data_IF_083034878453
#
_entry.id   IF_083034878453
#
_cell.length_a   1.000
_cell.length_b   1.000
_cell.length_c   1.000
_cell.angle_alpha   90.00
_cell.angle_beta   90.00
_cell.angle_gamma   90.00
#
_symmetry.space_group_name_H-M   'P 1'
#
loop_
_entity.id
_entity.type
_entity.pdbx_description
1 polymer ?
#
# COMPACT_ATOMS: atom_id res chain seq x y z
N UNK A 1 7.83 24.17 -4.58
CA UNK A 1 6.15 24.92 -4.05
C UNK A 1 5.36 23.67 -3.47
N UNK A 2 5.22 23.64 -2.34
CA UNK A 2 4.28 22.41 -1.53
C UNK A 2 3.23 22.75 -1.75
N UNK A 3 2.55 21.37 -2.38
CA UNK A 3 1.07 21.33 -3.23
C UNK A 3 0.41 20.59 -2.31
N UNK A 4 -1.12 21.42 -2.17
CA UNK A 4 -1.52 20.81 -1.06
C UNK A 4 -2.69 19.73 -1.67
N UNK A 5 -3.32 18.44 -1.51
CA UNK A 5 -4.59 18.05 -1.79
C UNK A 5 -5.93 17.71 -1.23
N UNK A 6 -6.78 18.03 -1.52
CA UNK A 6 -8.34 17.18 -0.82
C UNK A 6 -8.60 16.40 -1.78
N UNK A 7 -9.56 15.79 -0.70
CA UNK A 7 -10.44 14.88 -1.61
C UNK A 7 -11.89 15.54 -2.04
N UNK A 8 -12.04 15.97 -2.58
CA UNK A 8 -13.30 16.78 -3.09
C UNK A 8 -14.71 16.32 -2.65
N UNK A 9 -15.57 16.82 -2.21
CA UNK A 9 -16.92 16.18 -2.07
C UNK A 9 -16.77 15.05 -0.82
N UNK A 10 -16.28 14.63 -0.24
CA UNK A 10 -15.92 13.46 0.72
C UNK A 10 -15.40 13.71 1.81
N UNK A 11 -15.76 14.52 2.84
CA UNK A 11 -15.53 15.03 4.04
C UNK A 11 -14.35 13.89 5.00
N UNK A 12 -15.31 12.60 5.06
CA UNK A 12 -14.67 11.84 5.80
C UNK A 12 -15.17 10.41 4.92
N UNK A 13 -13.97 9.55 4.53
CA UNK A 13 -14.48 8.16 3.94
C UNK A 13 -14.80 7.15 4.89
N UNK A 14 -16.46 6.59 4.79
CA UNK A 14 -16.35 5.63 5.92
C UNK A 14 -16.22 4.21 5.73
N UNK A 15 -15.87 3.45 6.89
CA UNK A 15 -15.59 2.13 6.22
C UNK A 15 -16.31 0.84 7.00
N UNK A 16 -16.60 -0.20 7.01
CA UNK A 16 -16.99 -0.86 8.00
C UNK A 16 -16.04 -2.14 8.12
N UNK A 17 -14.71 -1.86 7.60
CA UNK A 17 -13.40 -2.68 8.19
C UNK A 17 -12.94 -1.88 9.62
N UNK A 18 -12.61 -2.88 10.11
CA UNK A 18 -11.68 -2.18 11.51
C UNK A 18 -9.65 -1.86 11.34
N UNK A 19 -9.80 -2.82 10.18
CA UNK A 19 -8.45 -2.31 9.72
C UNK A 19 -8.47 -1.91 8.08
N UNK A 20 -7.58 -0.87 8.20
CA UNK A 20 -7.29 -0.38 6.28
C UNK A 20 -5.52 -0.32 6.63
N UNK A 21 -5.18 -0.78 5.16
CA UNK A 21 -3.99 0.18 4.83
C UNK A 21 -4.45 1.21 3.38
N UNK A 22 -3.12 1.80 2.96
CA UNK A 22 -3.55 2.65 2.17
C UNK A 22 -2.58 2.41 1.13
N UNK A 23 -2.79 3.29 -0.60
CA UNK A 23 -2.04 2.71 -1.21
C UNK A 23 -2.41 4.11 -2.37
N UNK A 24 -0.97 4.08 -3.11
CA UNK A 24 -1.17 6.07 -3.92
C UNK A 24 -0.79 5.49 -5.27
N UNK A 25 -1.45 6.22 -6.18
CA UNK A 25 -0.65 6.91 -7.32
C UNK A 25 -0.40 8.23 -7.30
N UNK A 26 0.53 7.91 -7.68
CA UNK A 26 1.82 9.54 -7.76
C UNK A 26 2.63 9.55 -8.46
N UNK A 27 3.19 10.53 -9.64
CA UNK A 27 3.61 10.62 -10.48
C UNK A 27 4.53 11.47 -10.52
N UNK A 28 6.23 11.76 -10.60
CA UNK A 28 6.65 13.03 -10.88
C UNK A 28 6.79 13.58 -12.31
N UNK A 29 6.25 14.65 -12.53
CA UNK A 29 6.63 15.51 -14.00
C UNK A 29 7.82 16.41 -14.19
N UNK A 30 8.86 15.83 -15.00
CA UNK A 30 10.03 16.84 -15.28
C UNK A 30 9.37 18.02 -16.38
N UNK A 31 10.01 19.23 -16.06
CA UNK A 31 9.43 20.09 -17.01
C UNK A 31 9.32 19.93 -18.59
N UNK A 32 9.02 20.13 -19.36
CA UNK A 32 9.37 19.64 -20.92
C UNK A 32 9.13 18.03 -20.99
N UNK A 33 8.67 17.53 -20.12
CA UNK A 33 8.64 16.09 -20.76
C UNK A 33 7.20 15.53 -20.14
N UNK A 34 6.70 14.89 -21.46
CA UNK A 34 5.28 14.20 -21.77
C UNK A 34 5.32 12.71 -20.48
N UNK A 35 6.78 12.56 -20.36
CA UNK A 35 6.47 10.97 -19.73
C UNK A 35 7.14 11.23 -18.24
N UNK A 36 5.51 10.68 -17.20
CA UNK A 36 5.79 10.04 -15.85
C UNK A 36 6.87 9.83 -15.31
N UNK A 37 7.53 10.32 -14.34
CA UNK A 37 8.24 9.32 -13.65
C UNK A 37 7.40 9.04 -12.23
N UNK A 38 8.65 7.89 -11.53
CA UNK A 38 8.25 7.35 -10.09
C UNK A 38 8.64 8.76 -9.23
N UNK A 39 7.85 8.35 -8.34
CA UNK A 39 8.20 9.67 -7.12
C UNK A 39 9.25 8.81 -6.31
N UNK A 40 9.96 9.50 -5.42
CA UNK A 40 11.12 9.96 -4.82
C UNK A 40 10.87 8.73 -3.46
N UNK A 41 10.06 9.12 -2.43
CA UNK A 41 9.51 9.32 -1.50
C UNK A 41 8.13 9.10 -1.43
N UNK A 42 7.33 8.75 -0.50
CA UNK A 42 6.00 8.50 0.30
C UNK A 42 5.90 8.48 1.68
N UNK A 43 5.16 9.19 2.16
CA UNK A 43 5.68 9.21 4.22
C UNK A 43 3.87 8.73 4.41
N UNK A 44 3.28 8.02 5.14
CA UNK A 44 2.14 7.80 6.30
C UNK A 44 1.96 8.44 7.30
N UNK A 45 1.12 9.18 7.66
CA UNK A 45 0.96 9.98 8.95
C UNK A 45 -0.61 9.61 9.64
N UNK A 46 -0.86 9.20 10.50
CA UNK A 46 -2.11 9.19 11.10
C UNK A 46 -2.30 9.90 11.94
N UNK A 47 -3.23 11.05 12.48
CA UNK A 47 -3.41 12.14 13.02
C UNK A 47 -2.00 12.75 13.85
N UNK A 48 -1.35 13.41 12.45
CA UNK A 48 -0.72 13.81 12.39
C UNK A 48 1.25 13.18 13.07
N UNK A 49 0.65 12.13 13.41
CA UNK A 49 2.11 11.21 14.14
C UNK A 49 2.50 10.02 12.18
N UNK A 50 3.95 10.31 12.26
CA UNK A 50 4.82 9.59 10.98
C UNK A 50 4.18 7.71 11.53
N UNK A 51 3.93 7.05 10.81
CA UNK A 51 3.71 5.63 11.11
C UNK A 51 4.93 4.88 9.91
N UNK A 52 4.60 5.34 8.80
CA UNK A 52 5.56 4.68 7.56
C UNK A 52 6.09 5.34 6.63
N UNK A 53 7.01 5.38 6.19
CA UNK A 53 7.75 5.55 4.95
C UNK A 53 8.20 4.59 4.09
N UNK A 54 8.37 4.82 2.33
CA UNK A 54 9.00 3.91 2.05
C UNK A 54 10.12 5.28 0.74
N UNK A 55 11.34 4.97 0.73
CA UNK A 55 12.23 5.84 -0.17
C UNK A 55 12.60 4.91 -1.05
N UNK A 56 13.26 5.52 -2.42
CA UNK A 56 13.19 4.45 -3.34
C UNK A 56 14.92 5.03 -3.78
N UNK A 57 15.32 5.37 -2.53
CA UNK A 57 16.70 6.05 -3.17
C UNK A 57 17.74 5.18 -3.48
N UNK A 58 17.54 3.55 -3.48
CA UNK A 58 18.87 2.79 -3.55
C UNK A 58 17.89 1.19 -3.33
N UNK A 59 18.15 0.58 -4.31
CA UNK A 59 17.68 -0.95 -4.19
C UNK A 59 18.55 -1.65 -4.86
N UNK A 60 19.32 -2.39 -3.55
CA UNK A 60 20.20 -3.54 -4.38
C UNK A 60 19.36 -4.73 -4.93
N UNK A 61 20.34 -4.90 -5.92
CA UNK A 61 19.62 -6.18 -6.77
C UNK A 61 18.95 -7.30 -6.26
N UNK A 62 19.56 -7.84 -5.26
CA UNK A 62 18.79 -9.13 -4.11
C UNK A 62 17.74 -8.32 -3.39
N UNK A 63 17.64 -7.50 -3.92
CA UNK A 63 16.37 -6.74 -3.28
C UNK A 63 15.05 -6.56 -4.08
N UNK A 64 15.77 -6.86 -4.95
CA UNK A 64 14.61 -6.86 -6.16
C UNK A 64 13.47 -7.35 -6.18
N UNK A 65 13.49 -8.09 -5.61
CA UNK A 65 12.16 -8.94 -5.70
C UNK A 65 10.60 -8.89 -4.43
N UNK A 66 11.11 -7.87 -3.87
CA UNK A 66 10.64 -6.95 -2.54
C UNK A 66 9.74 -5.41 -3.42
N UNK A 67 10.59 -5.07 -4.52
CA UNK A 67 9.86 -4.39 -5.03
C UNK A 67 8.19 -4.54 -6.04
N UNK A 68 8.22 -6.07 -6.32
CA UNK A 68 6.48 -6.87 -6.30
C UNK A 68 5.94 -6.78 -5.08
N UNK A 69 6.19 -6.68 -3.87
CA UNK A 69 5.53 -6.67 -3.05
C UNK A 69 5.06 -5.03 -2.67
N UNK A 70 5.61 -3.84 -3.31
CA UNK A 70 5.64 -2.82 -3.07
C UNK A 70 4.52 -2.20 -3.66
N UNK A 71 4.68 -2.62 -5.47
CA UNK A 71 3.43 -2.47 -6.09
C UNK A 71 2.19 -2.99 -5.64
N UNK A 72 0.60 -2.56 -6.44
CA UNK A 72 -0.37 -3.77 -6.36
C UNK A 72 -0.29 -4.15 -7.73
N UNK A 73 0.28 -5.42 -7.57
CA UNK A 73 0.50 -6.35 -8.93
C UNK A 73 -0.46 -6.87 -9.82
N UNK A 74 -1.43 -7.03 -8.61
CA UNK A 74 -2.88 -7.46 -9.33
C UNK A 74 -3.62 -6.36 -9.96
N UNK A 75 -3.99 -4.82 -9.51
CA UNK A 75 -4.56 -4.27 -9.89
C UNK A 75 -3.45 -3.93 -11.56
N UNK A 76 -2.46 -3.81 -11.22
CA UNK A 76 -1.34 -3.47 -12.42
C UNK A 76 -1.20 -4.65 -13.55
N UNK A 77 -1.30 -5.86 -13.29
CA UNK A 77 -1.79 -6.81 -14.15
C UNK A 77 -2.92 -6.94 -15.09
N UNK A 78 -3.96 -6.11 -14.71
CA UNK A 78 -5.21 -6.33 -14.78
C UNK A 78 -5.16 -4.64 -15.88
N UNK A 79 -3.59 -3.86 -16.16
CA UNK A 79 -4.53 -2.96 -16.72
C UNK A 79 -4.53 -1.83 -15.69
N UNK A 80 -4.38 -1.68 -14.98
CA UNK A 80 -4.75 -0.56 -14.05
C UNK A 80 -3.26 0.66 -13.46
N UNK A 81 -3.29 1.04 -13.47
CA UNK A 81 -2.23 2.34 -13.01
C UNK A 81 -1.21 1.50 -11.91
N UNK A 82 0.16 2.33 -11.61
CA UNK A 82 0.92 1.60 -10.97
C UNK A 82 0.37 2.74 -9.78
N UNK A 83 0.47 1.75 -8.56
CA UNK A 83 -0.12 1.96 -7.57
C UNK A 83 0.64 1.05 -6.34
N UNK A 84 1.92 1.74 -5.56
CA UNK A 84 2.72 1.94 -4.52
C UNK A 84 2.05 1.78 -3.52
N UNK A 85 1.73 0.79 -2.51
CA UNK A 85 1.64 0.65 -1.04
C UNK A 85 1.83 1.50 -0.15
N UNK A 86 1.34 2.25 0.83
CA UNK A 86 1.68 2.56 2.19
C UNK A 86 1.79 1.86 3.53
N UNK A 87 2.12 0.29 3.38
CA UNK A 87 2.01 -0.67 3.88
C UNK A 87 2.87 -1.64 3.93
N UNK A 88 3.77 -1.77 4.31
CA UNK A 88 5.11 -3.53 4.23
C UNK A 88 4.43 -4.34 4.53
N UNK A 89 4.31 -5.33 3.39
CA UNK A 89 3.20 -6.63 3.85
C UNK A 89 4.53 -8.08 4.34
N UNK A 90 3.45 -8.48 5.34
CA UNK A 90 4.57 -10.04 6.22
C UNK A 90 5.06 -10.56 5.08
N UNK A 91 6.31 -10.47 5.45
CA UNK A 91 7.74 -10.90 4.78
C UNK A 91 8.59 -10.51 3.95
N UNK A 92 7.99 -9.23 3.63
CA UNK A 92 9.06 -7.89 3.03
C UNK A 92 9.92 -7.63 3.91
N UNK A 93 11.34 -7.88 3.29
CA UNK A 93 12.44 -7.12 3.97
C UNK A 93 13.31 -6.35 3.32
N UNK A 94 12.38 -6.04 2.12
CA UNK A 94 13.00 -4.76 1.19
C UNK A 94 13.37 -3.43 1.89
N UNK A 95 14.60 -2.98 1.93
CA UNK A 95 15.23 -1.43 2.62
C UNK A 95 14.26 -0.39 2.00
N UNK A 96 13.52 -0.56 0.90
CA UNK A 96 12.70 0.91 0.88
C UNK A 96 11.86 1.14 2.13
N UNK A 97 11.40 0.61 2.77
CA UNK A 97 10.14 0.36 3.88
C UNK A 97 11.01 1.14 5.04
N UNK A 98 10.38 2.07 5.38
CA UNK A 98 11.66 2.71 6.53
C UNK A 98 9.82 2.70 7.97
N UNK A 99 9.87 1.73 8.63
CA UNK A 99 8.85 1.78 9.75
C UNK A 99 9.30 2.37 10.82
N UNK A 100 8.11 3.67 11.09
CA UNK A 100 8.46 4.51 12.14
C UNK A 100 8.11 3.81 13.36
N UNK A 101 6.82 3.55 13.45
CA UNK A 101 5.73 3.48 14.14
C UNK A 101 4.97 2.25 13.95
N UNK A 102 4.86 1.52 12.60
CA UNK A 102 3.92 0.07 12.29
C UNK A 102 4.72 -0.26 11.16
N UNK A 103 3.51 -0.56 10.51
CA UNK A 103 3.64 -1.32 9.27
C UNK A 103 2.85 -0.81 7.82
N UNK A 104 2.44 0.13 8.28
CA UNK A 104 1.40 1.29 7.72
C UNK A 104 -0.40 0.93 7.76
N UNK A 105 -0.15 0.04 8.38
CA UNK A 105 -2.08 -0.73 8.70
C UNK A 105 -2.46 -0.38 9.62
N UNK A 106 -3.23 0.68 10.02
CA UNK A 106 -4.46 1.61 10.51
C UNK A 106 -5.54 0.39 10.82
N UNK A 107 -5.33 0.58 12.62
CA UNK A 107 -6.42 -0.09 13.14
C UNK A 107 -7.59 0.98 13.44
N UNK A 108 -8.65 0.81 12.85
CA UNK A 108 -9.65 1.77 13.32
C UNK A 108 -10.62 0.80 14.23
N UNK A 109 -10.16 1.05 15.99
CA UNK A 109 -10.98 0.54 16.74
C UNK A 109 -12.07 0.54 17.49
N UNK A 110 -12.49 2.18 17.09
CA UNK A 110 -13.84 2.66 17.21
C UNK A 110 -14.24 3.87 16.55
N UNK A 111 -15.57 4.09 16.41
CA UNK A 111 -15.66 5.57 15.55
C UNK A 111 -15.14 6.79 15.82
N UNK A 112 -14.13 7.19 15.81
CA UNK A 112 -13.47 8.13 16.58
C UNK A 112 -12.95 8.72 15.06
N UNK A 113 -12.85 10.02 14.65
CA UNK A 113 -12.29 10.46 13.42
C UNK A 113 -10.79 10.02 13.14
N UNK A 114 -10.47 9.56 12.31
CA UNK A 114 -8.76 9.71 12.01
C UNK A 114 -8.42 10.39 10.83
N UNK A 115 -7.30 11.61 11.35
CA UNK A 115 -6.72 12.38 10.48
C UNK A 115 -5.58 11.65 9.57
N UNK A 116 -5.72 11.28 8.28
CA UNK A 116 -4.89 10.76 7.18
C UNK A 116 -4.21 11.46 6.76
N UNK A 117 -2.63 11.99 6.43
CA UNK A 117 -1.74 12.61 5.88
C UNK A 117 -0.64 11.68 4.94
N UNK A 118 -0.75 11.78 3.70
CA UNK A 118 0.09 11.26 2.76
C UNK A 118 1.04 12.45 2.50
N UNK A 119 2.16 12.55 2.68
CA UNK A 119 3.32 13.05 1.89
C UNK A 119 4.29 12.22 1.06
N UNK A 120 4.20 13.30 -0.23
CA UNK A 120 4.93 12.74 -1.51
C UNK A 120 6.25 13.24 -1.89
N UNK A 121 7.48 13.05 -2.11
CA UNK A 121 8.43 13.58 -2.48
C UNK A 121 8.89 13.38 -3.48
N UNK A 122 9.19 14.15 -4.68
CA UNK A 122 10.39 14.00 -5.45
C UNK A 122 12.10 14.06 -5.22
N UNK A 123 12.64 13.36 -5.99
CA UNK A 123 14.28 13.45 -5.78
C UNK A 123 14.62 14.71 -5.64
N UNK A 124 14.13 15.84 -6.20
CA UNK A 124 14.40 17.39 -5.49
C UNK A 124 14.24 17.95 -4.79
N UNK A 125 13.18 17.55 -4.17
CA UNK A 125 12.77 17.76 -2.58
C UNK A 125 11.46 18.28 -2.83
N UNK A 126 10.47 18.66 -3.71
CA UNK A 126 9.43 19.04 -3.74
C UNK A 126 8.47 18.31 -3.39
N UNK A 127 7.64 18.81 -2.46
CA UNK A 127 6.24 17.93 -1.60
C UNK A 127 5.32 18.01 -2.22
N UNK A 128 4.23 17.17 -2.26
CA UNK A 128 3.24 17.08 -1.89
C UNK A 128 2.61 16.46 -1.58
N UNK A 129 1.34 16.64 -0.46
CA UNK A 129 0.23 16.04 0.40
C UNK A 129 -1.25 16.31 0.06
N UNK A 130 -1.67 14.70 0.03
CA UNK A 130 -3.15 14.62 0.27
C UNK A 130 -3.14 14.21 1.89
N UNK A 131 -4.54 15.31 2.25
CA UNK A 131 -5.00 14.89 3.65
C UNK A 131 -6.33 14.11 3.40
N UNK A 132 -6.98 14.06 4.27
CA UNK A 132 -8.70 13.29 4.18
C UNK A 132 -8.81 12.62 5.75
N UNK A 133 -9.92 12.25 6.26
CA UNK A 133 -10.40 11.62 7.27
C UNK A 133 -11.05 10.18 6.55
N UNK A 134 -10.57 9.86 8.15
CA UNK A 134 -11.62 8.26 7.66
C UNK A 134 -12.10 8.16 9.60
N UNK A 135 -13.40 6.83 9.04
CA UNK A 135 -13.61 6.33 10.44
C UNK A 135 -14.50 5.08 10.15
N UNK A 136 -14.61 4.25 11.36
CA UNK A 136 -15.04 3.62 11.30
C UNK A 136 -16.56 3.46 11.45
N UNK A 137 -17.49 2.60 10.55
CA UNK A 137 -18.56 2.65 10.65
C UNK A 137 -19.54 1.01 10.68
N UNK A 138 -19.72 0.73 11.98
CA UNK A 138 -20.50 0.25 12.66
C UNK A 138 -21.62 -0.58 11.49
N UNK A 139 -22.60 0.32 10.70
CA UNK A 139 -23.26 0.32 10.31
C UNK A 139 -23.14 -0.57 8.46
N UNK A 140 -21.98 -0.62 8.30
CA UNK A 140 -21.24 -0.56 6.98
C UNK A 140 -20.64 -2.27 7.03
N UNK A 141 -21.45 -2.72 6.64
CA UNK A 141 -20.52 -4.21 6.31
C UNK A 141 -19.20 -4.32 5.33
N UNK A 142 -18.44 -4.81 6.42
CA UNK A 142 -16.76 -5.01 6.07
C UNK A 142 -16.90 -5.43 4.76
N UNK A 143 -17.05 -5.04 3.02
CA UNK A 143 -17.18 -5.96 2.15
C UNK A 143 -16.00 -7.55 1.86
N UNK A 144 -16.53 -8.37 2.07
CA UNK A 144 -15.51 -9.70 2.54
C UNK A 144 -14.70 -9.75 0.88
N UNK A 145 -14.34 -9.64 0.96
CA UNK A 145 -13.47 -9.49 -0.80
C UNK A 145 -12.37 -10.38 -0.79
N UNK A 146 -12.57 -11.48 0.14
CA UNK A 146 -12.28 -13.10 0.01
C UNK A 146 -12.77 -13.93 -1.15
N UNK A 147 -12.39 -13.30 -2.09
CA UNK A 147 -12.49 -14.77 -3.21
C UNK A 147 -13.21 -15.61 -2.83
N UNK A 148 -13.92 -16.28 -3.40
CA UNK A 148 -14.36 -17.84 -3.05
C UNK A 148 -13.09 -18.88 -4.00
N UNK A 149 -11.65 -18.40 -3.37
CA UNK A 149 -11.06 -19.51 -3.80
C UNK A 149 -11.32 -20.80 -4.11
N UNK A 150 -10.73 -21.40 -4.84
CA UNK A 150 -11.41 -23.34 -5.24
C UNK A 150 -10.04 -24.36 -4.39
N UNK A 151 -9.55 -23.47 -3.25
CA UNK A 151 -8.53 -24.09 -2.14
C UNK A 151 -8.30 -23.23 -1.31
N UNK A 152 -7.44 -23.80 -0.38
CA UNK A 152 -7.26 -23.28 0.63
C UNK A 152 -6.02 -23.73 0.89
N UNK A 153 -5.00 -22.61 1.56
CA UNK A 153 -3.62 -22.83 1.43
C UNK A 153 -3.16 -22.54 2.98
N UNK A 154 -2.35 -23.64 3.66
CA UNK A 154 -2.21 -23.76 4.97
C UNK A 154 -0.85 -22.93 5.37
N UNK A 155 -1.06 -22.07 5.87
CA UNK A 155 0.70 -21.64 6.59
C UNK A 155 1.28 -23.06 7.45
N UNK A 156 2.92 -23.01 7.74
CA UNK A 156 3.93 -23.88 8.50
C UNK A 156 3.33 -25.30 7.58
N UNK A 157 3.21 -25.56 6.43
CA UNK A 157 3.25 -26.60 5.49
C UNK A 157 3.21 -26.98 4.16
N UNK A 158 3.59 -27.84 3.81
CA UNK A 158 3.74 -27.71 2.16
C UNK A 158 2.29 -27.90 1.78
N UNK A 159 2.01 -27.15 0.12
CA UNK A 159 0.80 -26.79 -0.55
C UNK A 159 1.61 -26.99 -1.61
N UNK A 160 0.27 -27.56 -2.48
CA UNK A 160 0.87 -27.88 -3.76
C UNK A 160 -0.63 -27.77 -4.40
N UNK A 161 -0.87 -27.36 -5.34
CA UNK A 161 -2.25 -26.66 -6.27
C UNK A 161 -1.45 -27.83 -7.78
N UNK A 162 -2.26 -28.55 -8.53
CA UNK A 162 -1.81 -29.17 -9.82
C UNK A 162 -3.55 -28.56 -10.90
N UNK A 163 -3.01 -28.02 -11.55
CA UNK A 163 -3.96 -28.48 -12.52
C UNK A 163 -3.67 -27.98 -13.86
N UNK A 164 -4.62 -28.17 -15.04
CA UNK A 164 -4.23 -28.73 -16.79
C UNK A 164 -3.17 -27.75 -16.92
N UNK A 165 -1.83 -27.80 -17.48
CA UNK A 165 -1.05 -26.60 -17.62
C UNK A 165 -0.44 -25.79 -17.01
N UNK A 166 -0.45 -26.30 -15.49
CA UNK A 166 -0.17 -25.15 -14.09
C UNK A 166 -0.44 -26.15 -12.84
N UNK A 167 1.02 -26.04 -12.33
CA UNK A 167 1.55 -26.94 -10.97
C UNK A 167 1.83 -25.47 -10.08
N UNK A 168 1.24 -25.23 -8.82
CA UNK A 168 1.97 -24.17 -7.99
C UNK A 168 2.76 -24.88 -6.46
N UNK A 169 3.61 -25.44 -6.16
CA UNK A 169 4.50 -25.60 -4.87
C UNK A 169 5.31 -24.69 -4.11
N UNK A 170 4.09 -24.17 -2.88
CA UNK A 170 4.29 -23.38 -2.22
C UNK A 170 5.48 -24.52 -0.78
N UNK A 171 6.58 -24.32 -0.50
CA UNK A 171 6.87 -24.55 0.60
C UNK A 171 6.48 -24.42 2.16
N UNK A 172 6.38 -25.00 3.50
CA UNK A 172 6.23 -24.46 4.55
C UNK A 172 6.32 -23.39 5.00
N UNK A 173 7.65 -23.05 4.28
CA UNK A 173 8.20 -20.99 5.19
C UNK A 173 7.12 -20.13 3.75
N UNK A 174 6.60 -20.71 2.57
CA UNK A 174 5.85 -19.49 1.51
C UNK A 174 4.97 -19.22 1.89
N UNK A 175 4.10 -19.65 3.07
CA UNK A 175 2.86 -18.34 3.33
C UNK A 175 3.02 -18.17 5.10
N UNK A 176 2.96 -16.94 5.62
CA UNK A 176 3.00 -16.18 6.70
C UNK A 176 1.38 -16.36 7.45
#
# INVERSE_FOLDING_TARGET
TDSGYIIPKIPVIKTGSGRVSFAIQAYDRMSGSANPNGIYSAKLYVNNEPQLAFVLDSIDYDETVYMNAHVDYKLRYNGSAFIQHLSQLPGDHGAAYKKIKGDGVTELGDTSLLSIGIEVNDAAGDASWLNFFIQHDDSLSAENTRGRGTMTFAPGMVNVLEKPGFELYLSEKSLY
#
